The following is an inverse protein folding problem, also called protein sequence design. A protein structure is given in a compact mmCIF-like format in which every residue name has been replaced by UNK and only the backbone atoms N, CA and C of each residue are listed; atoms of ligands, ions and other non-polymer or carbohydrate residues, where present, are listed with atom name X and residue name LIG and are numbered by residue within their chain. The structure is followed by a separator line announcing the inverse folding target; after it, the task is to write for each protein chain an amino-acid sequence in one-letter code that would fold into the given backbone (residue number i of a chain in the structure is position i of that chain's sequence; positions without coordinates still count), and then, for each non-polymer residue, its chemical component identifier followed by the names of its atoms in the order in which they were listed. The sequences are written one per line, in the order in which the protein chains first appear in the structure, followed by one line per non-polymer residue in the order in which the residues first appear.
data_IF_559254639509
#
_entry.id   IF_559254639509
#
_cell.length_a   1.000
_cell.length_b   1.000
_cell.length_c   1.000
_cell.angle_alpha   90.00
_cell.angle_beta   90.00
_cell.angle_gamma   90.00
#
_symmetry.space_group_name_H-M   'P 1'
#
loop_
_entity.id
_entity.type
_entity.pdbx_description
1 polymer ?
#
# COMPACT_ATOMS: atom_id res chain seq x y z
N UNK A 1 -17.95 12.57 -19.05
CA UNK A 1 -18.73 13.02 -17.56
C UNK A 1 -18.65 11.14 -16.44
N UNK A 2 -18.15 11.58 -15.29
CA UNK A 2 -18.44 10.48 -14.77
C UNK A 2 -19.59 10.54 -14.08
N UNK A 3 -20.48 9.17 -14.65
CA UNK A 3 -22.02 9.03 -14.07
C UNK A 3 -21.38 8.51 -12.05
N UNK A 4 -21.97 9.83 -11.69
CA UNK A 4 -21.86 9.24 -10.26
C UNK A 4 -23.25 8.07 -9.48
N UNK A 5 -22.97 7.62 -9.16
CA UNK A 5 -24.30 6.12 -8.37
C UNK A 5 -23.65 6.02 -7.02
N UNK A 6 -24.93 6.06 -6.38
CA UNK A 6 -24.64 5.94 -4.70
C UNK A 6 -25.27 4.76 -4.22
N UNK A 7 -24.56 3.90 -3.22
CA UNK A 7 -25.62 2.74 -2.76
C UNK A 7 -25.31 2.85 -1.39
N UNK A 8 -25.61 2.29 -0.37
CA UNK A 8 -26.39 2.19 0.98
C UNK A 8 -24.24 1.20 1.28
N UNK A 9 -24.13 2.05 2.32
CA UNK A 9 -22.73 1.26 3.10
C UNK A 9 -23.32 0.19 3.86
N UNK A 10 -22.65 -0.76 3.48
CA UNK A 10 -22.89 -2.22 4.14
C UNK A 10 -22.58 -2.35 5.70
N UNK A 11 -23.88 -2.41 6.52
CA UNK A 11 -23.53 -2.45 7.95
C UNK A 11 -24.37 -1.12 8.50
N UNK A 12 -24.83 -0.09 7.56
CA UNK A 12 -25.26 1.32 7.54
C UNK A 12 -26.35 1.39 6.88
N UNK A 13 -27.00 0.37 6.38
CA UNK A 13 -28.24 0.77 5.62
C UNK A 13 -29.28 1.42 5.77
N UNK A 14 -29.31 2.32 5.00
CA UNK A 14 -30.65 3.22 5.25
C UNK A 14 -30.41 4.23 6.43
N UNK A 15 -28.79 4.42 7.01
CA UNK A 15 -28.47 5.50 7.42
C UNK A 15 -27.20 6.31 6.74
N UNK A 16 -26.28 5.57 6.10
CA UNK A 16 -25.44 6.47 5.08
C UNK A 16 -25.76 5.83 3.84
N UNK A 17 -25.46 6.11 2.80
CA UNK A 17 -24.81 6.43 1.21
C UNK A 17 -23.45 6.54 0.71
N UNK A 18 -22.95 6.00 0.12
CA UNK A 18 -21.79 6.71 -0.04
C UNK A 18 -21.91 6.39 -2.04
N UNK A 19 -21.31 7.19 -2.69
CA UNK A 19 -21.06 7.33 -3.98
C UNK A 19 -19.91 6.73 -4.66
N UNK A 20 -20.12 6.30 -5.78
CA UNK A 20 -18.58 5.80 -6.26
C UNK A 20 -17.76 7.13 -6.91
N UNK A 21 -17.38 8.25 -6.43
CA UNK A 21 -16.78 9.25 -6.32
C UNK A 21 -16.45 9.66 -5.09
N UNK A 22 -16.61 8.80 -4.22
CA UNK A 22 -15.79 8.93 -2.61
C UNK A 22 -16.43 10.30 -1.88
N UNK A 23 -17.84 10.40 -2.20
CA UNK A 23 -18.26 10.75 -1.16
C UNK A 23 -19.58 10.49 -0.60
N UNK A 24 -19.71 10.71 0.55
CA UNK A 24 -20.96 10.44 2.02
C UNK A 24 -21.70 11.34 1.97
N UNK A 25 -22.87 10.35 2.35
CA UNK A 25 -24.09 11.37 2.71
C UNK A 25 -25.01 10.43 3.65
N UNK A 26 -25.31 11.20 4.57
CA UNK A 26 -26.40 10.84 5.63
C UNK A 26 -27.96 10.45 4.85
N UNK A 27 -28.80 9.49 4.97
CA UNK A 27 -29.76 9.60 4.63
C UNK A 27 -31.05 10.18 5.09
N UNK A 28 -31.61 10.65 4.76
CA UNK A 28 -33.05 11.34 5.26
C UNK A 28 -34.15 9.94 6.05
N UNK A 29 -34.06 10.64 7.24
CA UNK A 29 -34.55 9.66 8.30
C UNK A 29 -35.68 10.11 9.03
N UNK A 30 -36.34 9.14 9.92
CA UNK A 30 -37.15 9.77 11.53
C UNK A 30 -36.13 9.32 12.70
N UNK A 31 -35.94 9.96 13.58
CA UNK A 31 -35.38 9.96 14.60
C UNK A 31 -36.07 10.00 15.80
N UNK A 32 -36.32 8.90 16.80
CA UNK A 32 -37.02 9.30 18.12
C UNK A 32 -35.73 9.69 19.14
N UNK A 33 -36.22 10.47 19.32
CA UNK A 33 -35.44 11.08 20.91
C UNK A 33 -35.94 10.41 21.54
N UNK A 34 -34.86 10.83 23.27
CA UNK A 34 -35.01 10.14 24.38
C UNK A 34 -36.10 10.39 24.83
N UNK A 35 -36.65 11.76 24.80
CA UNK A 35 -38.05 12.37 25.01
C UNK A 35 -39.41 11.84 24.26
N UNK A 36 -39.15 10.02 23.42
CA UNK A 36 -40.10 9.56 22.32
C UNK A 36 -40.59 10.08 21.05
N UNK A 37 -40.25 11.67 21.08
CA UNK A 37 -40.90 12.69 20.11
C UNK A 37 -39.93 12.25 18.74
N UNK A 38 -40.61 11.83 17.85
CA UNK A 38 -40.19 11.70 16.26
C UNK A 38 -39.49 13.18 15.55
N UNK A 39 -38.35 12.91 15.37
CA UNK A 39 -37.93 14.16 14.74
C UNK A 39 -37.38 13.68 13.49
N UNK A 40 -37.66 14.50 12.24
CA UNK A 40 -37.37 14.24 10.86
C UNK A 40 -35.56 14.55 10.87
N UNK A 41 -35.21 13.55 10.15
CA UNK A 41 -33.56 14.39 9.79
C UNK A 41 -33.31 14.19 8.77
N UNK A 42 -32.93 15.51 8.14
CA UNK A 42 -32.98 15.73 6.50
C UNK A 42 -31.39 14.99 5.95
N UNK A 43 -31.16 14.51 4.76
CA UNK A 43 -30.43 14.41 4.21
C UNK A 43 -29.27 15.55 4.32
N UNK A 44 -27.81 14.79 4.34
CA UNK A 44 -26.78 15.50 4.70
C UNK A 44 -25.58 14.99 4.27
N UNK A 45 -24.74 15.85 3.61
CA UNK A 45 -23.17 15.53 2.95
C UNK A 45 -22.30 15.47 4.11
N UNK A 46 -21.69 13.95 4.47
CA UNK A 46 -20.87 13.77 5.77
C UNK A 46 -19.42 14.55 5.32
N UNK A 47 -18.48 15.27 6.14
CA UNK A 47 -17.33 15.98 5.59
C UNK A 47 -16.34 14.54 6.02
N UNK A 48 -15.45 14.45 4.92
CA UNK A 48 -14.34 13.34 4.77
C UNK A 48 -12.91 14.34 5.36
N UNK A 49 -12.32 13.54 5.92
CA UNK A 49 -10.49 14.30 6.49
C UNK A 49 -9.52 13.17 6.04
N UNK A 50 -7.92 13.18 5.76
CA UNK A 50 -6.82 13.32 5.51
C UNK A 50 -6.65 12.99 6.50
N UNK A 51 -6.40 11.09 7.07
CA UNK A 51 -5.45 10.47 8.17
C UNK A 51 -3.92 10.66 8.03
N UNK A 52 -3.45 10.02 8.70
CA UNK A 52 -1.83 9.94 9.45
C UNK A 52 -1.46 10.00 8.21
N UNK A 53 -2.03 8.43 7.81
CA UNK A 53 -1.20 7.82 6.51
C UNK A 53 -1.85 8.59 4.92
N UNK A 54 -2.18 9.47 4.87
CA UNK A 54 -2.23 10.01 3.33
C UNK A 54 -3.90 9.24 2.86
N UNK A 55 -4.54 8.43 3.61
CA UNK A 55 -6.20 7.97 3.37
C UNK A 55 -6.91 8.63 3.63
N UNK A 56 -8.35 8.92 2.82
CA UNK A 56 -9.31 9.64 3.30
C UNK A 56 -10.01 9.48 3.86
N UNK A 57 -10.98 9.70 5.13
CA UNK A 57 -11.84 8.89 6.35
C UNK A 57 -12.71 9.52 6.38
N UNK A 58 -13.69 8.78 6.93
CA UNK A 58 -15.24 9.56 7.62
C UNK A 58 -15.39 8.96 8.70
N UNK A 59 -16.48 9.55 9.39
CA UNK A 59 -16.62 9.59 10.89
C UNK A 59 -18.41 9.01 10.65
N UNK A 60 -18.73 7.87 10.69
CA UNK A 60 -19.94 7.71 10.55
C UNK A 60 -20.76 6.80 12.41
N UNK A 61 -21.46 7.38 12.61
CA UNK A 61 -22.52 7.20 14.00
C UNK A 61 -23.73 6.05 13.69
N UNK A 62 -23.59 4.93 14.32
CA UNK A 62 -24.95 3.57 14.87
C UNK A 62 -25.32 3.52 16.02
N UNK A 63 -26.01 3.74 16.34
CA UNK A 63 -26.48 3.08 17.91
C UNK A 63 -25.33 4.16 18.71
N UNK A 64 -25.30 5.26 18.77
CA UNK A 64 -24.44 6.02 19.53
C UNK A 64 -23.20 6.17 19.75
N UNK A 65 -22.67 5.13 18.93
CA UNK A 65 -21.34 4.89 18.98
C UNK A 65 -21.01 5.27 17.22
N UNK A 66 -19.74 6.40 17.70
CA UNK A 66 -18.94 6.54 16.28
C UNK A 66 -17.69 5.74 15.82
N UNK A 67 -17.63 5.21 14.60
CA UNK A 67 -16.72 4.51 13.87
C UNK A 67 -16.02 5.45 12.69
N UNK A 68 -14.76 5.17 12.71
CA UNK A 68 -13.92 5.92 11.50
C UNK A 68 -14.06 4.17 10.33
N UNK A 69 -14.01 5.24 9.47
CA UNK A 69 -13.96 3.66 7.90
C UNK A 69 -12.86 4.77 6.76
N UNK A 70 -12.35 4.18 6.34
CA UNK A 70 -11.16 4.32 4.86
C UNK A 70 -12.45 4.68 3.65
N UNK A 71 -12.80 5.51 3.06
CA UNK A 71 -13.36 5.61 2.05
C UNK A 71 -13.75 5.17 1.06
N UNK A 72 -12.27 4.63 0.56
CA UNK A 72 -11.87 3.68 -0.20
C UNK A 72 -12.19 2.19 -0.10
N UNK A 73 -12.33 1.67 1.37
CA UNK A 73 -12.83 0.59 1.57
C UNK A 73 -14.50 0.68 1.47
N UNK A 74 -14.60 1.86 1.46
CA UNK A 74 -16.53 1.68 2.04
C UNK A 74 -17.21 1.86 0.63
N UNK A 75 -16.37 2.16 -0.92
CA UNK A 75 -16.75 2.19 -1.86
C UNK A 75 -16.72 1.48 -2.77
N UNK A 76 -15.45 0.01 -2.38
CA UNK A 76 -15.44 -1.26 -2.86
C UNK A 76 -16.30 -2.56 -2.19
N UNK A 77 -16.46 -1.91 -1.05
CA UNK A 77 -17.48 -2.75 -0.42
C UNK A 77 -19.22 -2.62 -0.61
N UNK A 78 -19.56 -1.19 -0.88
CA UNK A 78 -20.83 -1.18 -1.39
C UNK A 78 -21.11 -1.23 -2.82
N UNK A 79 -19.97 -0.93 -4.23
CA UNK A 79 -19.91 -1.14 -5.46
C UNK A 79 -19.68 -2.24 -6.17
N UNK A 80 -18.85 -3.17 -5.46
CA UNK A 80 -17.87 -4.29 -6.16
C UNK A 80 -18.00 -5.71 -5.32
N UNK A 81 -18.58 -6.63 -5.50
CA UNK A 81 -17.87 -8.05 -4.98
C UNK A 81 -16.82 -8.56 -4.66
N UNK A 82 -16.44 -8.26 -3.05
CA UNK A 82 -15.42 -8.87 -2.61
C UNK A 82 -14.70 -10.68 -2.67
N UNK A 83 -13.80 -10.64 -3.54
CA UNK A 83 -13.20 -12.13 -4.18
C UNK A 83 -12.69 -12.55 -2.75
N UNK A 84 -12.70 -13.70 -3.18
CA UNK A 84 -12.41 -14.74 -1.44
C UNK A 84 -10.68 -14.77 -1.00
N UNK A 85 -10.15 -14.37 -1.91
CA UNK A 85 -8.61 -13.91 -2.28
C UNK A 85 -7.52 -12.65 -2.11
N UNK A 86 -8.86 -11.99 -2.10
CA UNK A 86 -7.94 -10.12 -2.25
C UNK A 86 -8.34 -9.73 -1.14
N UNK A 87 -7.68 -9.22 -0.43
CA UNK A 87 -8.03 -8.30 1.03
C UNK A 87 -7.42 -7.04 0.93
N UNK A 88 -6.46 -6.73 -0.10
CA UNK A 88 -6.22 -5.19 0.19
C UNK A 88 -6.91 -4.39 -1.25
N UNK A 89 -7.00 -3.40 -1.16
CA UNK A 89 -7.33 -2.47 -2.30
C UNK A 89 -5.83 -1.70 -2.63
N UNK A 90 -5.77 -1.37 -3.96
CA UNK A 90 -4.74 -0.51 -4.22
C UNK A 90 -5.35 0.47 -5.06
N UNK A 91 -4.65 2.00 -4.80
CA UNK A 91 -5.15 2.54 -6.29
C UNK A 91 -4.26 2.98 -7.19
N UNK A 92 -4.81 2.39 -7.64
CA UNK A 92 -4.22 2.29 -9.90
C UNK A 92 -2.69 3.07 -10.31
N UNK A 93 -3.46 4.56 -9.56
CA UNK A 93 -2.77 5.76 -9.99
C UNK A 93 -1.67 6.16 -8.45
N UNK A 94 -1.62 5.49 -7.50
CA UNK A 94 -1.01 5.14 -6.37
C UNK A 94 -1.65 6.55 -5.24
N UNK A 95 -2.45 7.31 -5.86
CA UNK A 95 -3.08 8.38 -5.23
C UNK A 95 -3.88 7.88 -3.84
N UNK A 96 -3.58 8.19 -2.89
CA UNK A 96 -4.69 7.87 -1.30
C UNK A 96 -5.59 8.34 -1.20
N UNK A 97 -5.56 9.87 -1.78
CA UNK A 97 -6.98 10.73 -2.07
C UNK A 97 -7.90 10.87 -3.62
N UNK A 98 -7.20 9.99 -4.37
CA UNK A 98 -8.09 9.79 -5.42
C UNK A 98 -9.37 8.32 -5.50
N UNK A 99 -10.35 8.61 -4.46
CA UNK A 99 -11.00 7.25 -4.55
C UNK A 99 -12.06 7.62 -5.18
N UNK A 100 -12.25 7.50 -6.50
CA UNK A 100 -13.11 6.88 -7.51
C UNK A 100 -13.08 5.68 -7.85
N UNK A 101 -14.30 4.67 -8.21
CA UNK A 101 -14.14 3.63 -8.20
C UNK A 101 -13.51 2.72 -9.25
N UNK A 102 -13.16 3.67 -9.89
CA UNK A 102 -12.58 3.42 -11.32
C UNK A 102 -11.10 2.81 -11.09
N UNK A 103 -10.49 3.76 -10.24
CA UNK A 103 -9.36 3.95 -9.54
C UNK A 103 -8.64 3.26 -8.75
N UNK A 104 -9.86 2.25 -8.04
CA UNK A 104 -9.91 1.39 -6.88
C UNK A 104 -9.81 -0.40 -7.30
N UNK A 105 -8.86 -1.16 -7.33
CA UNK A 105 -9.16 -2.36 -7.28
C UNK A 105 -8.82 -3.17 -5.84
N UNK A 106 -9.09 -4.44 -5.86
CA UNK A 106 -9.47 -5.75 -4.55
C UNK A 106 -7.92 -6.42 -5.48
N UNK A 107 -7.06 -6.52 -4.58
CA UNK A 107 -5.28 -7.21 -4.90
C UNK A 107 -5.55 -7.84 -3.31
N UNK A 108 -4.54 -8.41 -4.03
CA UNK A 108 -3.35 -9.35 -2.95
C UNK A 108 -2.49 -8.81 -2.30
N UNK A 109 -1.15 -8.67 -1.29
CA UNK A 109 -0.80 -8.06 -0.49
C UNK A 109 0.40 -8.42 -1.98
N UNK A 110 0.95 -9.28 -2.34
CA UNK A 110 1.87 -9.52 -3.79
C UNK A 110 1.60 -8.75 -4.97
N UNK A 111 0.17 -8.96 -5.19
CA UNK A 111 -0.25 -7.46 -6.37
C UNK A 111 -0.20 -6.44 -6.10
N UNK A 112 -0.57 -5.92 -5.01
CA UNK A 112 0.10 -4.52 -4.64
C UNK A 112 1.49 -4.16 -4.36
N UNK A 113 2.52 -4.73 -3.65
CA UNK A 113 3.17 -5.12 -3.98
C UNK A 113 4.18 -4.50 -5.12
N UNK A 114 3.78 -5.72 -5.70
CA UNK A 114 4.59 -5.42 -7.32
C UNK A 114 3.92 -4.09 -7.94
N UNK A 115 2.91 -3.82 -8.06
CA UNK A 115 2.55 -2.51 -8.70
C UNK A 115 3.26 -1.49 -7.89
N UNK A 116 3.55 -1.02 -6.72
CA UNK A 116 4.15 -0.29 -6.34
C UNK A 116 5.61 -0.08 -6.80
N UNK A 117 6.43 -1.54 -7.10
CA UNK A 117 7.79 -1.26 -7.63
C UNK A 117 7.39 -1.03 -9.11
N UNK A 118 7.21 -1.92 -10.05
CA UNK A 118 6.74 -1.36 -11.41
C UNK A 118 6.16 -0.10 -11.69
N UNK A 119 5.25 0.62 -11.17
CA UNK A 119 5.18 2.02 -11.36
C UNK A 119 5.83 3.12 -10.17
N UNK A 120 7.09 2.31 -9.93
CA UNK A 120 8.03 3.43 -8.84
C UNK A 120 7.92 4.18 -7.74
N UNK A 121 6.15 3.89 -7.35
CA UNK A 121 5.61 4.37 -6.34
C UNK A 121 6.76 3.77 -4.83
N UNK A 122 7.34 2.35 -4.60
CA UNK A 122 8.05 1.96 -3.76
C UNK A 122 9.50 1.89 -4.82
N UNK A 123 10.61 2.42 -3.89
CA UNK A 123 12.09 1.50 -4.44
C UNK A 123 12.37 1.15 -3.58
N UNK A 124 13.10 -0.59 -3.64
CA UNK A 124 13.62 -1.35 -2.97
C UNK A 124 15.06 -0.54 -2.51
N UNK A 125 15.11 -0.74 -0.88
CA UNK A 125 16.51 -0.37 -0.68
C UNK A 125 17.68 -1.13 -1.14
N UNK A 126 18.34 -0.76 -2.13
CA UNK A 126 19.34 -1.41 -2.46
C UNK A 126 21.20 -0.43 -1.87
N UNK A 127 21.58 -1.62 -1.57
CA UNK A 127 22.88 -1.80 -1.07
C UNK A 127 23.24 -0.91 0.10
N UNK A 128 23.73 -0.71 0.72
CA UNK A 128 23.95 0.70 1.99
C UNK A 128 22.77 1.12 2.66
N UNK A 129 21.87 1.34 2.09
CA UNK A 129 20.46 1.83 2.14
C UNK A 129 19.51 0.58 2.87
N UNK A 130 20.41 -0.82 2.68
CA UNK A 130 19.71 -1.57 3.36
C UNK A 130 19.78 -1.85 4.67
N UNK A 131 20.02 -1.30 5.55
CA UNK A 131 20.10 -1.42 7.10
C UNK A 131 20.51 -3.23 7.78
N UNK A 132 20.31 -4.08 7.10
CA UNK A 132 20.46 -5.38 7.18
C UNK A 132 21.55 -6.07 6.48
N UNK A 133 22.13 -5.29 5.43
CA UNK A 133 23.33 -5.37 4.85
C UNK A 133 24.08 -5.66 5.81
N UNK A 134 24.98 -6.98 5.23
CA UNK A 134 26.30 -7.30 6.09
C UNK A 134 27.49 -6.19 5.61
N UNK A 135 26.93 -6.42 4.16
CA UNK A 135 27.98 -5.76 3.14
C UNK A 135 27.91 -4.20 2.56
N UNK A 136 29.09 -3.63 2.57
CA UNK A 136 29.10 -2.81 2.33
C UNK A 136 29.27 -2.75 0.26
N UNK A 137 29.06 -1.25 -0.73
CA UNK A 137 29.40 -1.04 -2.10
C UNK A 137 30.65 -1.86 -2.09
N UNK A 138 32.10 -1.46 -1.32
CA UNK A 138 33.36 -1.35 -1.52
C UNK A 138 33.72 -2.55 -1.60
N UNK A 139 33.08 -3.47 -0.23
CA UNK A 139 33.36 -4.63 -0.18
C UNK A 139 32.89 -5.58 -1.28
N UNK A 140 32.07 -5.55 -1.82
CA UNK A 140 31.25 -6.08 -3.12
C UNK A 140 32.59 -6.30 -4.70
N UNK A 141 32.91 -4.56 -4.33
CA UNK A 141 33.75 -4.86 -5.54
C UNK A 141 35.07 -5.27 -5.48
N UNK A 142 35.49 -5.31 -3.79
CA UNK A 142 36.67 -6.22 -3.19
C UNK A 142 36.70 -7.81 -3.79
N UNK A 143 35.48 -8.47 -3.13
CA UNK A 143 34.70 -9.66 -3.49
C UNK A 143 35.18 -9.98 -4.78
N UNK A 144 34.46 -9.24 -5.64
CA UNK A 144 34.77 -9.77 -7.49
C UNK A 144 36.30 -9.36 -8.09
N UNK A 145 36.76 -8.22 -7.21
CA UNK A 145 38.45 -7.94 -7.97
C UNK A 145 39.25 -9.31 -7.04
N UNK A 146 39.25 -9.98 -5.90
CA UNK A 146 39.53 -10.66 -5.78
C UNK A 146 39.50 -11.83 -6.23
N UNK A 147 38.48 -12.44 -6.41
CA UNK A 147 37.99 -13.51 -7.03
C UNK A 147 38.72 -13.35 -8.40
N UNK A 148 38.31 -12.24 -9.07
CA UNK A 148 39.06 -12.34 -10.69
C UNK A 148 40.59 -12.59 -10.49
N UNK A 149 41.06 -11.90 -10.16
CA UNK A 149 42.75 -12.35 -10.05
C UNK A 149 43.00 -13.98 -9.87
N UNK A 150 41.89 -14.86 -9.72
CA UNK A 150 42.23 -16.10 -9.54
C UNK A 150 43.05 -16.87 -8.49
N UNK A 151 43.46 -16.16 -7.36
CA UNK A 151 44.39 -16.48 -6.27
C UNK A 151 43.28 -16.94 -5.17
N UNK A 152 42.33 -16.57 -5.09
CA UNK A 152 40.70 -16.82 -3.93
C UNK A 152 39.67 -17.65 -4.27
N UNK A 153 39.55 -18.79 -3.95
CA UNK A 153 38.71 -19.57 -4.05
C UNK A 153 36.77 -18.81 -3.76
N UNK A 154 35.95 -19.51 -3.83
CA UNK A 154 34.62 -18.88 -3.28
C UNK A 154 34.33 -18.87 -1.78
N UNK A 155 35.00 -19.95 -1.13
CA UNK A 155 35.10 -20.68 0.25
C UNK A 155 36.20 -19.71 0.92
N UNK A 156 37.28 -19.35 0.85
CA UNK A 156 38.11 -18.27 1.46
C UNK A 156 37.91 -17.11 1.26
N UNK A 157 36.95 -16.26 0.43
CA UNK A 157 35.99 -15.53 0.47
C UNK A 157 35.01 -14.94 1.26
N UNK A 158 34.17 -16.42 1.50
CA UNK A 158 33.26 -16.41 2.09
C UNK A 158 33.57 -16.46 3.67
N UNK A 159 34.80 -16.79 4.02
CA UNK A 159 35.47 -17.05 4.99
C UNK A 159 35.52 -15.35 5.85
N UNK A 160 36.54 -14.60 4.75
CA UNK A 160 37.17 -13.51 5.24
C UNK A 160 35.78 -12.30 4.94
N UNK A 161 34.78 -12.74 4.18
CA UNK A 161 33.87 -11.29 4.41
C UNK A 161 32.79 -12.02 5.65
N UNK A 162 33.07 -13.33 5.92
CA UNK A 162 31.84 -13.20 6.92
C UNK A 162 30.41 -13.76 6.30
N UNK A 163 30.21 -13.85 5.03
CA UNK A 163 28.84 -14.34 4.26
C UNK A 163 29.21 -15.51 3.98
N UNK A 164 28.18 -16.68 3.52
CA UNK A 164 27.87 -17.98 2.80
C UNK A 164 29.00 -18.09 1.24
N UNK A 165 29.10 -18.80 1.14
CA UNK A 165 29.79 -19.34 -0.17
C UNK A 165 28.50 -19.13 -1.21
N UNK A 166 27.49 -19.27 -0.95
CA UNK A 166 26.28 -19.20 -2.54
C UNK A 166 26.25 -17.65 -2.13
N UNK A 167 26.53 -16.83 -1.11
CA UNK A 167 26.09 -15.17 -1.50
C UNK A 167 27.66 -14.86 -2.48
N UNK A 168 28.35 -15.34 -2.33
CA UNK A 168 29.93 -14.79 -2.54
C UNK A 168 29.70 -15.26 -4.39
N UNK A 169 29.51 -16.38 -4.19
CA UNK A 169 28.46 -16.86 -5.81
C UNK A 169 27.41 -15.92 -6.48
N UNK A 170 26.69 -16.05 -5.82
CA UNK A 170 25.70 -14.74 -6.38
C UNK A 170 26.07 -13.39 -6.46
N UNK A 171 26.75 -12.94 -6.03
CA UNK A 171 27.93 -11.33 -6.09
C UNK A 171 28.69 -11.41 -7.25
N UNK A 172 29.37 -12.67 -7.26
CA UNK A 172 30.41 -12.80 -8.96
C UNK A 172 29.82 -12.55 -9.47
N UNK A 173 28.55 -13.95 -10.02
CA UNK A 173 27.79 -14.02 -10.99
C UNK A 173 26.43 -13.07 -11.11
N UNK A 174 26.93 -11.84 -10.60
CA UNK A 174 25.61 -10.62 -10.63
C UNK A 174 24.51 -11.10 -10.25
N UNK A 175 23.64 -12.09 -9.96
CA UNK A 175 22.70 -12.51 -9.29
C UNK A 175 22.04 -11.14 -8.03
N UNK A 176 23.24 -10.73 -7.80
CA UNK A 176 23.06 -9.65 -6.48
C UNK A 176 24.00 -8.45 -7.02
N UNK A 177 23.29 -7.28 -6.61
CA UNK A 177 24.61 -6.22 -7.01
C UNK A 177 24.72 -6.22 -8.28
N UNK A 178 23.74 -6.58 -9.10
CA UNK A 178 24.41 -6.31 -10.91
C UNK A 178 24.36 -4.97 -11.65
N UNK A 179 23.75 -3.89 -10.33
CA UNK A 179 23.57 -2.20 -10.49
C UNK A 179 24.78 -1.84 -10.17
N UNK A 180 25.97 -2.18 -9.26
CA UNK A 180 27.01 -2.24 -9.17
C UNK A 180 27.86 -2.14 -9.59
N UNK A 181 28.71 -0.90 -10.48
CA UNK A 181 30.06 -0.97 -11.19
C UNK A 181 30.72 -0.33 -10.54
N UNK A 182 32.21 -0.81 -10.91
CA UNK A 182 33.37 0.64 -10.58
C UNK A 182 33.14 2.22 -10.79
N UNK A 183 32.26 2.29 -11.90
CA UNK A 183 32.49 3.49 -12.36
C UNK A 183 31.23 4.65 -11.40
N UNK A 184 30.50 3.87 -10.21
CA UNK A 184 29.36 4.54 -9.34
C UNK A 184 29.92 4.28 -8.16
N UNK A 185 31.03 4.26 -7.75
CA UNK A 185 31.63 4.04 -6.72
C UNK A 185 32.87 5.20 -6.17
N UNK A 186 33.17 6.12 -7.01
CA UNK A 186 33.87 7.27 -6.96
C UNK A 186 34.93 7.03 -6.35
N UNK A 187 36.18 6.55 -7.04
CA UNK A 187 37.61 6.14 -6.63
C UNK A 187 38.21 7.26 -7.42
#
# INVERSE_FOLDING_TARGET
MINETWRDIKGYEGLYAISSTGRVKRLARNRIIATGVNKPLKEKMIKTFKGKHGYIHVNLWKNGQMKQHRIHRLIMLAHTEKPQNKNVINHIDGDKTNNILENLEWCTPKENSHHAYTTGLAKGKQGIENSQGRLTSKEIIVIRELYSTGKFTQKELSERFEISAGHVSDIINGKRWSWLTEEKVGV
#
